data_IF_552545958163
#
_entry.id   IF_552545958163
#
_cell.length_a   1.000
_cell.length_b   1.000
_cell.length_c   1.000
_cell.angle_alpha   90.00
_cell.angle_beta   90.00
_cell.angle_gamma   90.00
#
_symmetry.space_group_name_H-M   'P 1'
#
loop_
_entity.id
_entity.type
_entity.pdbx_description
1 polymer ?
#
# COMPACT_ATOMS: atom_id res chain seq x y z
N UNK A 1 -20.81 8.26 33.14
CA UNK A 1 -19.96 8.38 32.74
C UNK A 1 -19.24 6.60 32.37
N UNK A 2 -20.15 6.34 31.21
CA UNK A 2 -19.49 5.00 30.79
C UNK A 2 -19.12 5.23 28.65
N UNK A 3 -18.21 5.36 28.40
CA UNK A 3 -18.25 5.55 27.07
C UNK A 3 -17.38 4.54 26.34
N UNK A 4 -18.13 3.63 26.65
CA UNK A 4 -18.19 2.15 26.22
C UNK A 4 -17.93 1.93 24.24
N UNK A 5 -16.76 1.69 24.02
CA UNK A 5 -16.14 1.48 22.90
C UNK A 5 -17.14 1.83 21.68
N UNK A 6 -16.52 2.81 20.84
CA UNK A 6 -16.20 3.02 19.34
C UNK A 6 -15.06 1.84 19.27
N UNK A 7 -15.89 0.76 18.04
CA UNK A 7 -15.34 -0.08 17.94
C UNK A 7 -14.16 0.94 16.40
N UNK A 8 -12.91 0.70 16.95
CA UNK A 8 -12.39 1.18 15.65
C UNK A 8 -12.84 0.07 14.80
N UNK A 9 -13.37 1.09 13.41
CA UNK A 9 -13.90 0.91 12.21
C UNK A 9 -12.66 -0.05 11.49
N UNK A 10 -12.41 -1.38 11.45
CA UNK A 10 -11.66 -2.00 10.14
C UNK A 10 -12.03 -1.51 8.83
N UNK A 11 -10.84 0.01 8.57
CA UNK A 11 -11.27 0.29 6.88
C UNK A 11 -10.54 1.06 6.77
N UNK A 12 -9.31 1.43 7.16
CA UNK A 12 -8.16 2.30 6.73
C UNK A 12 -6.75 1.79 7.32
N UNK A 13 -6.27 0.54 7.86
CA UNK A 13 -5.03 -0.13 8.27
C UNK A 13 -4.57 -0.59 7.41
N UNK A 14 -3.32 -0.28 6.71
CA UNK A 14 -2.62 -0.90 5.44
C UNK A 14 -2.80 -2.50 5.93
N UNK A 15 -2.75 -3.33 5.19
CA UNK A 15 -3.00 -5.15 5.15
C UNK A 15 -1.67 -5.27 5.62
N UNK A 16 -1.08 -6.27 6.29
CA UNK A 16 -0.05 -6.94 7.07
C UNK A 16 1.02 -7.10 6.16
N UNK A 17 0.67 -6.79 4.44
CA UNK A 17 1.75 -6.95 3.57
C UNK A 17 2.52 -5.58 3.18
N UNK A 18 2.02 -4.55 3.70
CA UNK A 18 2.83 -3.44 3.78
C UNK A 18 4.25 -3.21 4.12
N UNK A 19 4.19 -3.93 5.26
CA UNK A 19 5.01 -4.09 6.44
C UNK A 19 6.02 -4.96 6.11
N UNK A 20 5.83 -6.02 5.12
CA UNK A 20 7.03 -6.51 4.28
C UNK A 20 7.78 -5.86 3.28
N UNK A 21 7.40 -4.89 2.84
CA UNK A 21 8.19 -4.17 1.34
C UNK A 21 9.37 -3.89 1.68
N UNK A 22 10.25 -4.09 1.07
CA UNK A 22 11.64 -3.53 1.55
C UNK A 22 11.62 -2.14 0.52
N UNK A 23 12.27 -1.25 1.65
CA UNK A 23 11.69 0.05 0.60
C UNK A 23 13.69 0.47 0.73
N UNK A 24 13.97 1.68 -0.54
CA UNK A 24 15.47 2.58 -0.31
C UNK A 24 15.33 2.97 0.29
N UNK A 25 16.91 3.97 0.35
CA UNK A 25 16.99 4.76 1.44
C UNK A 25 15.76 6.66 1.17
N UNK A 26 15.39 6.23 0.50
CA UNK A 26 14.30 7.23 -0.08
C UNK A 26 13.12 7.18 0.58
N UNK A 27 12.84 5.93 1.00
CA UNK A 27 11.82 5.57 1.16
C UNK A 27 10.68 5.12 0.04
N UNK A 28 10.94 4.67 -1.10
CA UNK A 28 10.34 4.45 -2.22
C UNK A 28 10.58 2.52 -2.59
N UNK A 29 9.39 2.49 -3.44
CA UNK A 29 9.56 0.99 -3.92
C UNK A 29 9.08 0.85 -5.53
N UNK A 30 10.25 -0.13 -6.28
CA UNK A 30 9.88 0.25 -7.80
C UNK A 30 8.46 -0.94 -7.90
N UNK A 31 8.28 -0.46 -8.32
CA UNK A 31 6.19 -0.33 -9.07
C UNK A 31 6.58 -0.88 -10.59
N UNK A 32 5.62 -1.88 -11.24
CA UNK A 32 5.47 -2.15 -12.49
C UNK A 32 4.18 -2.01 -12.74
N UNK A 33 3.55 -1.13 -13.67
CA UNK A 33 1.86 -1.53 -13.23
C UNK A 33 2.13 -2.15 -15.06
N UNK A 34 1.46 -3.57 -15.44
CA UNK A 34 1.29 -3.97 -16.13
C UNK A 34 -0.66 -4.23 -16.56
N UNK A 35 -0.73 -4.73 -18.01
CA UNK A 35 -2.05 -4.69 -18.34
C UNK A 35 -2.41 -5.92 -17.85
N UNK A 36 -3.60 -6.72 -17.00
CA UNK A 36 -3.67 -7.40 -16.27
C UNK A 36 -4.28 -8.72 -17.68
N UNK A 37 -4.38 -8.74 -18.50
CA UNK A 37 -5.39 -9.80 -19.70
C UNK A 37 -3.89 -9.84 -20.16
N UNK A 38 -3.10 -9.55 -20.82
CA UNK A 38 -2.06 -9.58 -21.57
C UNK A 38 -0.51 -10.47 -20.89
N UNK A 39 -0.69 -9.40 -20.24
CA UNK A 39 0.52 -9.04 -19.35
C UNK A 39 1.47 -8.12 -19.33
N UNK A 40 1.08 -7.30 -20.48
CA UNK A 40 2.15 -6.00 -21.23
C UNK A 40 2.30 -5.42 -20.24
N UNK A 41 3.52 -4.80 -20.06
CA UNK A 41 4.48 -4.21 -19.30
C UNK A 41 4.01 -2.59 -19.66
N UNK A 42 3.56 -1.73 -18.79
CA UNK A 42 2.95 -0.39 -19.53
C UNK A 42 4.01 0.62 -18.87
N UNK A 43 4.38 0.71 -17.78
CA UNK A 43 5.58 1.67 -16.98
C UNK A 43 6.09 0.77 -15.78
N UNK A 44 7.43 1.25 -15.77
CA UNK A 44 7.81 1.65 -14.27
C UNK A 44 7.90 3.09 -13.82
N UNK A 45 7.65 2.72 -11.95
CA UNK A 45 7.83 4.00 -11.28
C UNK A 45 8.01 3.92 -9.87
N UNK A 46 8.27 4.76 -9.14
CA UNK A 46 8.23 4.61 -7.79
C UNK A 46 7.88 5.09 -7.09
N UNK A 47 6.84 4.06 -6.02
CA UNK A 47 6.15 5.04 -5.44
C UNK A 47 6.69 4.76 -3.61
N UNK A 48 6.09 5.54 -2.95
CA UNK A 48 6.02 5.85 -1.86
C UNK A 48 5.15 5.00 -0.74
N UNK A 49 5.15 4.33 0.56
CA UNK A 49 3.87 4.16 1.42
C UNK A 49 2.40 4.47 1.54
N UNK A 50 2.89 6.01 1.67
CA UNK A 50 1.67 6.61 1.71
C UNK A 50 0.79 6.34 0.21
N UNK A 51 1.59 6.07 -0.82
CA UNK A 51 0.81 5.99 -2.30
C UNK A 51 0.02 5.31 -2.46
N UNK A 52 0.65 3.69 -1.30
CA UNK A 52 0.29 2.23 -1.49
C UNK A 52 -0.85 2.12 -0.89
N UNK A 53 -1.55 3.20 0.31
CA UNK A 53 -2.38 2.85 1.51
C UNK A 53 -4.17 3.62 0.73
N UNK A 54 -3.76 4.72 -0.75
CA UNK A 54 -4.70 4.92 -1.03
C UNK A 54 -5.73 4.34 -2.08
#
# INVERSE_FOLDING_TARGET
MTNSKFTKTSSLEPGPWLDRIVWNEQGLVPVIAQEASSGDVLMMAWMNQVSLMQ
#
